data_IF_524347298396
#
_entry.id   IF_524347298396
#
_cell.length_a   1.000
_cell.length_b   1.000
_cell.length_c   1.000
_cell.angle_alpha   90.00
_cell.angle_beta   90.00
_cell.angle_gamma   90.00
#
_symmetry.space_group_name_H-M   'P 1'
#
loop_
_entity.id
_entity.type
_entity.pdbx_description
1 polymer ?
#
# COMPACT_ATOMS: atom_id res chain seq x y z
N UNK A 1 -13.47 13.39 2.50
CA UNK A 1 -12.45 12.82 1.09
C UNK A 1 -11.27 13.30 2.10
N UNK A 2 -10.25 12.58 2.15
CA UNK A 2 -8.66 12.51 2.64
C UNK A 2 -8.34 11.83 1.60
N UNK A 3 -6.72 11.67 1.12
CA UNK A 3 -5.93 11.30 0.73
C UNK A 3 -4.64 10.48 1.35
N UNK A 4 -4.35 9.58 1.50
CA UNK A 4 -2.94 8.88 1.91
C UNK A 4 -2.35 8.41 0.53
N UNK A 5 -0.88 8.57 0.82
CA UNK A 5 -0.16 8.17 -0.57
C UNK A 5 0.74 7.08 0.33
N UNK A 6 0.88 6.37 -0.72
CA UNK A 6 1.90 4.98 0.07
C UNK A 6 2.96 4.57 -0.99
N UNK A 7 3.93 4.40 -0.72
CA UNK A 7 4.93 4.18 -2.03
C UNK A 7 5.09 2.63 -1.48
N UNK A 8 4.99 1.77 -2.69
CA UNK A 8 4.99 0.16 -3.02
C UNK A 8 5.79 -0.17 -3.70
N UNK A 9 7.19 -1.10 -3.25
CA UNK A 9 7.94 -1.58 -4.27
C UNK A 9 7.35 -2.22 -4.89
N UNK A 10 8.15 -2.72 -6.25
CA UNK A 10 6.99 -3.38 -7.02
C UNK A 10 6.84 -5.18 -6.96
N UNK A 11 7.95 -5.14 -5.56
CA UNK A 11 7.49 -7.14 -4.59
C UNK A 11 6.45 -6.79 -3.50
N UNK A 12 6.27 -5.77 -2.90
CA UNK A 12 5.36 -5.98 -2.26
C UNK A 12 4.04 -5.35 -3.10
N UNK A 13 3.53 -5.13 -4.29
CA UNK A 13 3.05 -4.64 -4.95
C UNK A 13 1.52 -5.40 -5.07
N UNK A 14 1.60 -6.55 -5.62
CA UNK A 14 1.09 -7.36 -5.94
C UNK A 14 -0.16 -7.96 -4.55
N UNK A 15 1.06 -7.65 -3.65
CA UNK A 15 -0.38 -8.67 -2.00
C UNK A 15 -0.80 -6.98 -1.53
N UNK A 16 -0.08 -5.76 -1.95
CA UNK A 16 -1.05 -4.72 -1.71
C UNK A 16 -2.01 -4.75 -2.05
N UNK A 17 -2.17 -4.79 -3.79
CA UNK A 17 -3.18 -3.99 -4.86
C UNK A 17 -4.29 -5.62 -4.12
N UNK A 18 -4.28 -6.80 -4.06
CA UNK A 18 -5.44 -7.44 -3.19
C UNK A 18 -5.45 -6.66 -2.21
N UNK A 19 -4.96 -6.31 -1.15
CA UNK A 19 -5.24 -5.89 -0.01
C UNK A 19 -6.26 -4.53 0.37
N UNK A 20 -5.75 -3.29 -1.19
CA UNK A 20 -6.67 -2.72 -1.91
C UNK A 20 -8.20 -3.36 -2.15
N UNK A 21 -8.38 -4.31 -2.97
CA UNK A 21 -9.35 -4.63 -3.64
C UNK A 21 -10.21 -5.36 -2.50
N UNK A 22 -9.96 -6.40 -1.71
CA UNK A 22 -10.50 -6.78 -0.63
C UNK A 22 -11.38 -5.64 0.51
N UNK A 23 -10.73 -4.61 0.83
CA UNK A 23 -11.58 -3.39 1.39
C UNK A 23 -12.16 -2.30 0.45
N UNK A 24 -12.46 -2.87 -0.93
CA UNK A 24 -13.01 -1.74 -1.68
C UNK A 24 -12.89 -0.11 -1.77
N UNK A 25 -11.24 0.05 -1.48
CA UNK A 25 -10.67 1.44 -1.30
C UNK A 25 -10.29 2.22 -2.60
N UNK A 26 -10.69 3.25 -2.58
CA UNK A 26 -10.48 4.09 -3.84
C UNK A 26 -9.02 4.10 -4.30
N UNK A 27 -8.36 4.00 -5.24
CA UNK A 27 -7.02 4.09 -4.97
C UNK A 27 -6.29 4.71 -6.98
N UNK A 28 -5.45 4.73 -6.71
CA UNK A 28 -5.14 5.69 -7.94
C UNK A 28 -3.41 5.18 -7.82
N UNK A 29 -2.74 4.88 -9.11
CA UNK A 29 -1.12 4.56 -9.03
C UNK A 29 -1.42 6.61 -9.68
N UNK A 30 -0.24 7.15 -9.24
CA UNK A 30 -0.11 8.31 -9.35
C UNK A 30 1.12 8.68 -10.10
N UNK A 31 2.04 7.88 -10.12
CA UNK A 31 3.81 7.11 -10.65
C UNK A 31 4.45 6.37 -9.47
N UNK A 32 5.91 6.71 -9.68
CA UNK A 32 6.89 5.83 -9.21
C UNK A 32 8.23 6.75 -9.07
N UNK A 33 8.69 5.84 -7.84
CA UNK A 33 10.09 6.75 -7.59
C UNK A 33 11.16 6.83 -7.98
N UNK A 34 12.15 7.79 -7.49
CA UNK A 34 13.44 6.90 -8.07
C UNK A 34 13.67 5.83 -8.02
N UNK A 35 13.69 5.16 -6.94
CA UNK A 35 14.14 3.65 -6.36
C UNK A 35 13.06 2.59 -6.69
N UNK A 36 11.75 3.04 -7.85
CA UNK A 36 11.22 1.90 -8.70
C UNK A 36 9.94 1.47 -8.01
N UNK A 37 9.81 2.15 -6.59
CA UNK A 37 8.68 1.99 -5.76
C UNK A 37 7.27 2.81 -6.33
N UNK A 38 6.28 2.19 -6.34
CA UNK A 38 4.99 2.38 -7.07
C UNK A 38 4.47 3.76 -6.18
N UNK A 39 3.60 4.63 -6.75
CA UNK A 39 3.12 5.42 -5.57
C UNK A 39 1.65 5.57 -6.06
N UNK A 40 1.06 5.21 -5.01
CA UNK A 40 -0.81 5.00 -5.45
C UNK A 40 -1.20 6.07 -3.68
N UNK A 41 -1.68 6.71 -4.71
CA UNK A 41 -2.93 7.51 -3.65
C UNK A 41 -4.04 6.96 -3.22
N UNK A 42 -4.51 6.58 -2.42
CA UNK A 42 -5.75 6.01 -2.10
C UNK A 42 -6.94 7.45 -1.42
N UNK A 43 -7.62 7.17 -1.75
CA UNK A 43 -9.03 8.66 -1.61
C UNK A 43 -10.16 7.42 -0.41
N UNK A 44 -10.29 7.92 0.58
CA UNK A 44 -10.96 7.79 1.55
C UNK A 44 -11.85 8.34 2.54
N UNK A 45 -12.96 8.07 2.94
CA UNK A 45 -13.81 8.82 3.73
C UNK A 45 -13.49 8.65 5.44
N UNK A 46 -13.77 9.86 6.12
CA UNK A 46 -13.72 10.04 7.83
C UNK A 46 -13.95 8.17 8.38
N UNK A 47 -14.99 7.39 7.55
CA UNK A 47 -15.63 6.39 7.80
C UNK A 47 -14.62 5.07 7.83
N UNK A 48 -13.75 5.56 6.65
CA UNK A 48 -12.62 4.20 6.24
C UNK A 48 -11.19 4.58 6.66
N UNK A 49 -10.96 5.55 7.81
CA UNK A 49 -9.88 6.03 8.15
C UNK A 49 -9.36 4.72 9.13
N UNK A 50 -9.83 3.84 9.60
CA UNK A 50 -9.35 2.70 9.92
C UNK A 50 -8.57 1.68 8.89
N UNK A 51 -9.55 1.73 7.93
CA UNK A 51 -8.68 0.95 6.84
C UNK A 51 -7.73 1.39 6.32
N UNK A 52 -7.27 2.63 6.13
CA UNK A 52 -5.80 3.37 5.99
C UNK A 52 -5.23 3.04 6.59
N UNK A 53 -5.49 2.87 8.04
CA UNK A 53 -4.41 2.60 9.02
C UNK A 53 -4.02 1.17 9.00
N UNK A 54 -4.89 0.49 8.89
CA UNK A 54 -4.48 -0.98 8.75
C UNK A 54 -3.82 -1.14 7.12
N UNK A 55 -4.07 -0.59 6.06
CA UNK A 55 -3.48 -1.17 4.70
C UNK A 55 -1.50 -0.24 5.13
N UNK A 56 -1.46 0.30 6.05
CA UNK A 56 -0.19 1.08 6.03
C UNK A 56 0.88 0.06 6.97
N UNK A 57 -0.75 -0.58 8.41
CA UNK A 57 -0.02 -1.65 9.27
C UNK A 57 0.82 -3.15 8.56
N UNK A 58 -0.09 -3.00 7.24
CA UNK A 58 -0.03 -4.04 6.49
C UNK A 58 0.89 -4.39 5.71
N UNK A 59 1.08 -2.88 4.80
CA UNK A 59 2.15 -2.68 3.98
C UNK A 59 3.60 -2.91 4.80
N UNK A 60 3.90 -1.99 5.90
CA UNK A 60 5.07 -2.14 6.70
C UNK A 60 5.06 -4.01 7.14
N UNK A 61 3.93 -5.24 7.22
CA UNK A 61 4.39 -6.30 7.71
C UNK A 61 5.15 -6.84 5.81
N UNK A 62 4.63 -6.39 5.00
CA UNK A 62 4.55 -7.47 3.95
C UNK A 62 6.19 -6.90 3.30
N UNK A 63 6.87 -5.30 3.71
CA UNK A 63 7.83 -5.08 3.55
C UNK A 63 8.98 -6.00 4.53
N UNK A 64 8.52 -6.16 5.53
CA UNK A 64 9.74 -6.79 6.97
C UNK A 64 9.45 -8.34 6.36
N UNK A 65 8.16 -8.61 5.91
CA UNK A 65 7.77 -10.29 5.30
C UNK A 65 9.33 -10.69 3.98
N UNK A 66 9.51 -9.55 3.66
CA UNK A 66 10.03 -9.75 2.51
C UNK A 66 11.61 -9.51 2.25
N UNK A 67 11.59 -8.57 3.40
CA UNK A 67 13.27 -8.34 3.97
C UNK A 67 13.67 -9.64 4.92
N UNK A 68 12.60 -10.38 4.97
CA UNK A 68 13.33 -11.46 6.00
C UNK A 68 13.54 -12.77 5.06
N UNK A 69 12.88 -12.81 3.88
CA UNK A 69 12.87 -13.97 2.68
C UNK A 69 13.87 -13.81 1.80
N UNK A 70 14.58 -12.64 1.64
CA UNK A 70 15.66 -12.30 1.23
C UNK A 70 17.16 -12.29 1.47
N UNK A 71 17.43 -12.69 2.77
CA UNK A 71 18.65 -13.03 3.84
C UNK A 71 18.56 -14.56 4.09
N UNK A 72 17.82 -15.64 2.76
CA UNK A 72 18.39 -16.95 3.14
C UNK A 72 19.49 -16.93 1.63
#
# INVERSE_FOLDING_TARGET
>A
MRKAEFEVPQEAMTEFADELVSRNLNNTVTGTTEDGEIIIEVEYDKDESDEVDELESILEKILVEQEEENEE
#
